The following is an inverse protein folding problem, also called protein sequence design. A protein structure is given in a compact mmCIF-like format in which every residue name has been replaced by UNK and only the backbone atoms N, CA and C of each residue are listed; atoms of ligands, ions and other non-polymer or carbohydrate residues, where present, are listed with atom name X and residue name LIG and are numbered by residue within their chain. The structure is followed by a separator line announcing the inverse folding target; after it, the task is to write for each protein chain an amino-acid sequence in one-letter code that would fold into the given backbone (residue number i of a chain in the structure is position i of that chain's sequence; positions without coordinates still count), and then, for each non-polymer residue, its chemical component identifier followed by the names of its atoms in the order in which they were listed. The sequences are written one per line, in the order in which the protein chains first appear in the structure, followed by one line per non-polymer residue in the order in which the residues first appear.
data_IF_401824715636
#
_entry.id   IF_401824715636
#
_cell.length_a   1.000
_cell.length_b   1.000
_cell.length_c   1.000
_cell.angle_alpha   90.00
_cell.angle_beta   90.00
_cell.angle_gamma   90.00
#
_symmetry.space_group_name_H-M   'P 1'
#
loop_
_entity.id
_entity.type
_entity.pdbx_description
1 polymer ?
#
# COMPACT_ATOMS: atom_id res chain seq x y z
N UNK A 1 33.51 -1.08 12.10
CA UNK A 1 33.43 0.43 11.13
C UNK A 1 33.63 -0.43 9.51
N UNK A 2 33.02 -1.12 8.92
CA UNK A 2 33.27 -1.18 7.41
C UNK A 2 32.78 0.00 7.23
N UNK A 3 33.59 0.74 6.20
CA UNK A 3 33.63 1.57 5.79
C UNK A 3 32.68 2.02 4.84
N UNK A 4 31.89 2.68 4.61
CA UNK A 4 30.48 2.98 3.89
C UNK A 4 31.33 3.83 2.33
N UNK A 5 32.58 4.18 2.06
CA UNK A 5 33.52 4.02 1.14
C UNK A 5 33.90 2.98 0.30
N UNK A 6 34.22 1.93 1.17
CA UNK A 6 34.41 0.95 0.88
C UNK A 6 33.33 -0.03 -0.15
N UNK A 7 31.90 0.31 0.63
CA UNK A 7 31.05 -0.62 -0.21
C UNK A 7 30.31 0.33 -1.51
N UNK A 8 30.30 1.17 -1.57
CA UNK A 8 30.23 2.36 -2.75
C UNK A 8 31.51 2.60 -3.79
N UNK A 9 32.81 2.04 -3.17
CA UNK A 9 33.33 1.80 -4.52
C UNK A 9 33.38 0.31 -4.97
N UNK A 10 32.94 -0.63 -4.11
CA UNK A 10 32.82 -1.67 -4.65
C UNK A 10 31.93 -1.63 -5.22
N UNK A 11 31.01 -1.30 -5.18
CA UNK A 11 29.67 -1.22 -5.55
C UNK A 11 30.01 -0.55 -7.26
N UNK A 12 30.48 0.67 -7.68
CA UNK A 12 31.46 1.30 -8.83
C UNK A 12 32.14 -0.12 -9.38
N UNK A 13 32.77 -0.40 -8.36
CA UNK A 13 33.51 -1.33 -9.45
C UNK A 13 32.74 -2.67 -9.49
N UNK A 14 32.39 -3.18 -9.06
CA UNK A 14 31.14 -3.66 -9.52
C UNK A 14 29.96 -3.87 -10.94
N UNK A 15 29.92 -2.50 -10.93
CA UNK A 15 29.06 -1.87 -12.20
C UNK A 15 29.97 -1.33 -13.09
N UNK A 16 31.60 -1.68 -12.71
CA UNK A 16 32.63 -1.55 -14.04
C UNK A 16 32.89 -2.47 -14.49
N UNK A 17 32.84 -3.96 -13.56
CA UNK A 17 33.71 -5.46 -14.05
C UNK A 17 31.85 -5.65 -14.93
N UNK A 18 31.00 -5.71 -14.32
CA UNK A 18 30.11 -6.33 -15.30
C UNK A 18 29.59 -5.36 -16.83
N UNK A 19 30.10 -4.10 -17.08
CA UNK A 19 30.29 -3.79 -17.97
C UNK A 19 31.14 -4.23 -18.75
N UNK A 20 32.35 -4.75 -18.90
CA UNK A 20 33.13 -5.63 -19.52
C UNK A 20 33.70 -7.01 -19.74
N UNK A 21 32.31 -7.23 -18.75
CA UNK A 21 32.13 -9.38 -19.14
C UNK A 21 30.91 -9.39 -19.67
N UNK A 22 29.39 -8.23 -19.08
CA UNK A 22 28.54 -9.07 -20.21
C UNK A 22 28.30 -8.30 -21.39
N UNK A 23 29.03 -7.77 -22.38
CA UNK A 23 28.73 -7.33 -23.86
C UNK A 23 27.99 -5.94 -24.32
N UNK A 24 27.85 -5.21 -22.42
CA UNK A 24 26.91 -3.91 -22.58
C UNK A 24 25.58 -3.50 -22.89
N UNK A 25 24.81 -4.65 -22.79
CA UNK A 25 23.50 -4.97 -23.05
C UNK A 25 22.93 -3.93 -21.62
N UNK A 26 22.37 -2.56 -21.78
CA UNK A 26 21.69 -1.49 -21.22
C UNK A 26 20.90 -2.22 -19.98
N UNK A 27 19.94 -2.91 -20.80
CA UNK A 27 18.90 -3.52 -19.83
C UNK A 27 19.25 -3.88 -18.76
N UNK A 28 20.54 -4.73 -18.77
CA UNK A 28 21.09 -5.90 -17.51
C UNK A 28 21.65 -4.50 -16.69
N UNK A 29 22.53 -3.39 -17.10
CA UNK A 29 23.11 -2.41 -16.21
C UNK A 29 21.76 -1.65 -15.39
N UNK A 30 20.75 -1.68 -16.05
CA UNK A 30 19.12 -0.93 -15.77
C UNK A 30 18.73 -1.85 -14.33
N UNK A 31 18.39 -3.26 -14.90
CA UNK A 31 18.34 -4.16 -13.76
C UNK A 31 18.74 -4.67 -12.73
N UNK A 32 20.14 -4.01 -12.55
CA UNK A 32 21.33 -4.47 -11.47
C UNK A 32 20.86 -3.60 -10.76
N UNK A 33 21.52 -1.97 -11.36
CA UNK A 33 20.63 -0.76 -10.24
C UNK A 33 20.04 -0.75 -9.92
N UNK A 34 18.27 -1.31 -10.37
CA UNK A 34 17.11 -1.01 -9.59
C UNK A 34 17.10 -1.79 -8.74
N UNK A 35 17.71 -3.55 -8.86
CA UNK A 35 17.25 -4.48 -7.63
C UNK A 35 18.41 -4.56 -6.69
N UNK A 36 19.62 -3.81 -6.59
CA UNK A 36 20.83 -3.55 -6.07
C UNK A 36 20.34 -2.42 -5.09
N UNK A 37 19.34 -1.47 -5.53
CA UNK A 37 19.24 -0.11 -4.84
C UNK A 37 17.75 0.11 -4.11
N UNK A 38 16.43 -0.78 -4.87
CA UNK A 38 15.72 -0.57 -4.55
C UNK A 38 14.33 -2.07 -4.44
N UNK A 39 13.84 -1.38 -3.89
CA UNK A 39 12.59 -3.06 -4.11
C UNK A 39 11.18 -2.34 -4.29
N UNK A 40 10.62 -2.91 -5.24
CA UNK A 40 9.73 -2.83 -5.68
C UNK A 40 8.51 -3.42 -5.53
N UNK A 41 6.69 -3.47 -5.86
CA UNK A 41 5.85 -4.06 -5.42
C UNK A 41 4.82 -3.36 -6.78
N UNK A 42 3.82 -3.73 -7.05
CA UNK A 42 2.61 -4.00 -7.34
C UNK A 42 1.67 -3.80 -6.69
N UNK A 43 0.96 -2.61 -6.10
CA UNK A 43 -0.05 -2.67 -5.21
C UNK A 43 -1.54 -3.19 -6.27
N UNK A 44 -2.00 -4.36 -5.69
CA UNK A 44 -3.34 -4.82 -6.07
C UNK A 44 -4.03 -4.36 -5.95
N UNK A 45 -4.78 -3.83 -5.28
CA UNK A 45 -5.74 -3.02 -4.50
C UNK A 45 -6.16 -1.65 -5.23
N UNK A 46 -4.88 -1.19 -5.27
CA UNK A 46 -5.20 0.45 -5.64
C UNK A 46 -3.95 0.23 -7.40
N UNK A 47 -3.53 -0.92 -7.65
CA UNK A 47 -2.92 -0.38 -8.94
C UNK A 47 -1.52 -0.05 -9.21
N UNK A 48 -1.20 0.75 -7.97
CA UNK A 48 -0.14 1.76 -7.81
C UNK A 48 1.48 0.50 -7.70
N UNK A 49 2.39 1.13 -8.06
CA UNK A 49 3.99 0.97 -7.96
C UNK A 49 3.91 1.48 -6.19
N UNK A 50 4.54 0.53 -5.16
CA UNK A 50 5.17 1.06 -4.66
C UNK A 50 6.55 0.66 -4.46
N UNK A 51 7.40 1.61 -3.77
CA UNK A 51 9.30 1.23 -3.59
C UNK A 51 9.54 1.22 -2.47
N UNK A 52 10.58 0.59 -1.99
CA UNK A 52 11.86 1.34 -0.92
C UNK A 52 13.17 1.16 -1.29
N UNK A 53 13.61 1.90 -0.87
CA UNK A 53 14.88 1.76 -0.39
C UNK A 53 15.62 0.71 -0.13
N UNK A 54 16.61 -0.07 -0.29
CA UNK A 54 17.61 -1.71 0.24
C UNK A 54 18.50 -0.65 1.18
N UNK A 55 18.76 0.40 0.38
CA UNK A 55 20.22 1.35 1.07
C UNK A 55 19.85 2.53 1.66
N UNK A 56 19.05 2.89 2.58
CA UNK A 56 19.11 4.33 2.52
C UNK A 56 20.44 5.07 2.85
N UNK A 57 20.93 5.79 2.35
CA UNK A 57 22.26 6.69 2.39
C UNK A 57 21.95 7.61 3.54
N UNK A 58 22.80 7.47 4.53
CA UNK A 58 22.50 8.23 5.55
C UNK A 58 22.37 10.23 5.09
N UNK A 59 21.34 11.15 5.41
CA UNK A 59 21.42 12.25 4.93
C UNK A 59 22.48 12.69 4.82
N UNK A 60 22.65 13.28 3.36
CA UNK A 60 23.98 14.49 3.14
C UNK A 60 24.49 15.40 4.20
N UNK A 61 25.51 15.01 4.80
CA UNK A 61 26.13 16.12 5.29
C UNK A 61 27.28 16.67 4.28
N UNK A 62 26.60 17.76 3.80
CA UNK A 62 27.35 18.72 2.31
C UNK A 62 28.31 19.10 2.99
N UNK A 63 29.44 18.88 3.77
CA UNK A 63 30.56 19.39 4.07
C UNK A 63 31.60 18.64 3.69
N UNK A 64 31.66 17.53 3.16
CA UNK A 64 32.81 16.53 2.56
C UNK A 64 32.84 16.79 0.53
N UNK A 65 32.06 17.44 0.05
CA UNK A 65 32.51 17.30 -1.18
C UNK A 65 33.50 18.27 -1.80
N UNK A 66 34.15 18.66 -1.45
CA UNK A 66 35.71 19.08 -1.80
C UNK A 66 36.85 18.02 -1.71
N UNK A 67 37.13 17.49 -0.75
CA UNK A 67 37.54 16.35 -1.07
C UNK A 67 37.93 15.09 -2.05
N UNK A 68 36.34 15.04 -2.36
CA UNK A 68 36.47 13.42 -2.96
C UNK A 68 36.81 14.27 -4.92
N UNK A 69 37.54 14.71 -5.01
CA UNK A 69 37.30 15.44 -6.36
C UNK A 69 39.06 15.16 -6.79
N UNK A 70 40.18 14.96 -5.66
CA UNK A 70 41.16 14.69 -5.77
C UNK A 70 41.33 13.67 -5.66
N UNK A 71 41.12 12.51 -5.14
CA UNK A 71 41.55 10.99 -5.19
C UNK A 71 41.13 10.70 -6.45
N UNK A 72 39.97 11.01 -7.09
CA UNK A 72 39.84 10.46 -8.22
C UNK A 72 41.02 10.76 -8.99
N UNK A 73 42.01 11.73 -9.61
CA UNK A 73 42.55 11.47 -10.30
C UNK A 73 44.00 10.72 -10.17
N UNK A 74 44.05 9.77 -8.88
CA UNK A 74 45.25 9.40 -8.95
C UNK A 74 45.13 8.12 -9.29
N UNK A 75 43.74 7.74 -9.69
CA UNK A 75 44.03 6.42 -10.16
C UNK A 75 43.52 5.76 -11.17
N UNK A 76 43.86 6.70 -12.40
CA UNK A 76 43.60 6.85 -13.68
C UNK A 76 45.28 5.90 -14.35
N UNK A 77 46.21 5.81 -13.61
CA UNK A 77 47.71 5.90 -14.04
C UNK A 77 47.98 4.19 -13.73
N UNK A 78 47.38 3.19 -13.05
CA UNK A 78 47.94 2.23 -12.69
C UNK A 78 47.42 1.22 -13.21
N UNK A 79 46.86 1.39 -14.10
CA UNK A 79 45.40 0.28 -14.86
C UNK A 79 46.41 -0.92 -15.98
N UNK A 80 47.77 -1.49 -15.70
CA UNK A 80 48.23 -1.96 -16.30
C UNK A 80 49.48 -3.21 -15.95
N UNK A 81 48.76 -3.69 -15.38
CA UNK A 81 49.06 -5.48 -15.31
C UNK A 81 47.76 -6.45 -14.11
N UNK A 82 47.23 -7.72 -15.05
CA UNK A 82 46.44 -8.24 -13.68
C UNK A 82 46.95 -9.59 -13.81
N UNK A 83 47.26 -10.06 -13.05
CA UNK A 83 48.23 -11.22 -12.63
C UNK A 83 47.41 -12.21 -12.32
N UNK A 84 47.80 -13.64 -12.15
CA UNK A 84 46.72 -14.65 -11.20
C UNK A 84 46.03 -14.56 -10.12
N UNK A 85 46.96 -13.41 -9.01
CA UNK A 85 46.20 -13.21 -7.95
C UNK A 85 44.82 -12.81 -7.96
N UNK A 86 44.67 -12.39 -9.12
CA UNK A 86 43.12 -11.78 -9.09
C UNK A 86 42.37 -13.08 -9.08
N UNK A 87 42.43 -14.09 -9.31
CA UNK A 87 41.61 -15.25 -9.25
C UNK A 87 41.12 -15.81 -8.05
N UNK A 88 42.57 -15.20 -6.89
CA UNK A 88 42.12 -16.03 -5.65
C UNK A 88 41.48 -15.02 -4.57
N UNK A 89 41.22 -14.00 -5.35
CA UNK A 89 40.84 -12.87 -4.58
C UNK A 89 39.17 -12.73 -5.19
N UNK A 90 38.88 -13.17 -6.08
CA UNK A 90 36.82 -13.14 -6.87
C UNK A 90 36.51 -14.73 -6.06
N UNK A 91 37.60 -15.66 -5.41
CA UNK A 91 36.69 -16.54 -5.11
C UNK A 91 37.06 -16.47 -3.32
N UNK A 92 37.60 -15.45 -2.92
CA UNK A 92 37.22 -15.00 -1.30
C UNK A 92 36.42 -13.87 -1.43
N UNK A 93 36.23 -13.13 -2.19
CA UNK A 93 34.90 -12.19 -2.50
C UNK A 93 33.72 -12.95 -2.24
N UNK A 94 33.36 -14.45 -3.05
CA UNK A 94 32.41 -14.83 -3.52
C UNK A 94 32.01 -15.96 -1.92
N UNK A 95 33.11 -15.78 -1.13
CA UNK A 95 32.88 -16.58 0.21
C UNK A 95 32.19 -15.58 1.09
N UNK A 96 32.66 -14.35 1.21
CA UNK A 96 32.30 -13.32 1.54
C UNK A 96 30.95 -12.62 1.60
N UNK A 97 30.66 -12.72 0.00
CA UNK A 97 29.18 -12.21 -0.68
C UNK A 97 28.30 -13.64 0.37
N UNK A 98 28.68 -14.46 0.53
CA UNK A 98 27.67 -15.53 0.75
C UNK A 98 27.46 -16.19 2.25
N UNK A 99 28.67 -15.35 3.35
CA UNK A 99 28.60 -14.73 4.58
C UNK A 99 27.49 -13.65 4.96
N UNK A 100 28.28 -12.28 4.02
CA UNK A 100 26.79 -11.42 4.06
C UNK A 100 25.57 -11.66 3.95
N UNK A 101 25.53 -12.25 2.77
CA UNK A 101 23.73 -13.14 2.59
C UNK A 101 23.46 -13.88 3.48
N UNK A 102 24.47 -14.47 5.06
CA UNK A 102 23.75 -15.22 5.20
C UNK A 102 23.45 -14.29 6.25
N UNK A 103 24.18 -13.43 7.09
CA UNK A 103 24.16 -12.70 8.21
C UNK A 103 22.70 -11.30 7.49
N UNK A 104 22.54 -10.88 6.49
CA UNK A 104 21.23 -10.30 5.95
C UNK A 104 19.78 -11.14 6.34
N UNK A 105 20.10 -11.99 6.40
CA UNK A 105 18.96 -13.11 6.94
C UNK A 105 18.23 -12.90 8.47
N UNK A 106 19.10 -12.46 8.84
CA UNK A 106 19.05 -12.13 10.30
C UNK A 106 18.94 -10.73 10.86
N UNK A 107 18.83 -9.47 9.90
CA UNK A 107 18.70 -8.24 10.27
C UNK A 107 17.47 -7.88 9.33
N UNK A 108 15.90 -8.44 9.71
CA UNK A 108 14.69 -7.72 9.25
C UNK A 108 14.70 -5.88 8.92
N UNK A 109 15.50 -5.42 8.11
CA UNK A 109 15.41 -4.23 7.73
C UNK A 109 14.01 -3.79 7.77
N UNK A 110 13.08 -3.56 8.38
CA UNK A 110 11.80 -3.19 8.08
C UNK A 110 11.88 -2.22 6.67
N UNK A 111 11.34 -2.43 5.41
CA UNK A 111 11.82 -1.72 4.43
C UNK A 111 10.14 -0.65 4.35
N UNK A 112 10.64 0.65 4.44
CA UNK A 112 9.92 1.29 4.31
C UNK A 112 9.26 2.18 3.14
N UNK A 113 8.32 1.03 2.79
CA UNK A 113 6.94 0.83 1.36
C UNK A 113 6.55 2.67 1.39
N UNK A 114 6.42 2.96 0.05
CA UNK A 114 6.33 4.29 -0.17
C UNK A 114 6.01 4.21 -1.31
N UNK A 115 4.25 4.97 -1.98
CA UNK A 115 4.31 4.97 -3.58
C UNK A 115 4.95 5.64 -4.38
N UNK A 116 5.17 5.12 -5.33
CA UNK A 116 6.18 5.21 -6.06
C UNK A 116 5.42 6.27 -7.24
N UNK A 117 6.02 8.09 -7.47
CA UNK A 117 5.61 8.67 -7.68
C UNK A 117 6.45 9.14 -9.02
N UNK A 118 5.80 10.50 -10.43
CA UNK A 118 6.29 10.74 -11.43
C UNK A 118 8.06 11.27 -10.86
N UNK A 119 8.04 12.16 -9.57
CA UNK A 119 8.95 12.44 -9.03
C UNK A 119 10.25 11.42 -9.24
N UNK A 120 9.68 10.77 -8.06
CA UNK A 120 10.80 9.82 -8.18
C UNK A 120 11.25 8.85 -8.99
N UNK A 121 10.45 8.61 -10.01
CA UNK A 121 10.63 8.40 -11.39
C UNK A 121 11.66 9.12 -12.12
N UNK A 122 11.76 10.05 -11.77
CA UNK A 122 12.55 11.12 -13.03
C UNK A 122 13.72 11.37 -11.80
N UNK A 123 13.75 11.21 -10.50
CA UNK A 123 14.94 11.41 -9.28
C UNK A 123 15.72 9.60 -9.79
N UNK A 124 15.09 8.68 -10.00
CA UNK A 124 15.79 7.35 -10.29
C UNK A 124 16.21 7.24 -11.74
N UNK A 125 16.20 7.70 -13.04
CA UNK A 125 16.42 7.95 -14.20
C UNK A 125 17.08 9.13 -13.96
N UNK A 126 17.10 10.28 -13.35
CA UNK A 126 18.51 11.15 -13.27
C UNK A 126 19.47 10.58 -12.12
N UNK A 127 19.28 9.42 -11.33
CA UNK A 127 20.66 8.82 -10.51
C UNK A 127 21.57 7.48 -11.44
N UNK A 128 20.47 7.46 -12.50
CA UNK A 128 20.97 6.27 -13.54
C UNK A 128 22.31 7.03 -14.06
N UNK A 129 21.12 8.08 -14.84
CA UNK A 129 22.08 8.51 -15.28
C UNK A 129 23.91 9.47 -15.18
N UNK A 130 23.82 9.81 -13.87
CA UNK A 130 25.15 10.20 -13.00
C UNK A 130 25.83 8.82 -13.07
N UNK A 131 25.40 7.97 -12.56
CA UNK A 131 26.08 6.69 -12.44
C UNK A 131 26.40 6.06 -13.98
N UNK A 132 26.17 6.64 -15.40
CA UNK A 132 26.63 6.56 -16.33
C UNK A 132 25.98 5.14 -17.20
N UNK A 133 24.68 5.03 -16.42
CA UNK A 133 24.01 3.77 -16.97
C UNK A 133 22.87 4.40 -18.00
N UNK A 134 22.71 3.48 -19.11
CA UNK A 134 22.40 4.03 -20.16
C UNK A 134 22.95 4.51 -21.38
N UNK A 135 24.69 4.27 -21.26
CA UNK A 135 26.08 4.83 -22.01
C UNK A 135 25.30 5.97 -22.89
N UNK A 136 25.18 6.28 -24.53
CA UNK A 136 25.12 7.49 -24.98
C UNK A 136 23.58 7.68 -25.05
N UNK A 137 22.57 6.79 -24.57
CA UNK A 137 21.13 6.57 -24.57
C UNK A 137 20.51 7.18 -23.06
N UNK A 138 19.31 7.61 -23.13
CA UNK A 138 18.44 7.74 -21.77
C UNK A 138 18.12 6.08 -20.99
N UNK A 139 18.35 5.77 -19.79
CA UNK A 139 17.96 5.25 -19.30
C UNK A 139 16.09 4.73 -18.98
N UNK A 140 15.94 5.54 -19.56
CA UNK A 140 14.43 6.36 -19.12
C UNK A 140 13.45 5.03 -19.55
N UNK A 141 13.62 4.47 -20.31
CA UNK A 141 12.61 3.69 -21.45
C UNK A 141 12.71 2.07 -20.87
N UNK A 142 13.95 2.01 -20.71
CA UNK A 142 14.20 0.36 -19.78
C UNK A 142 13.41 0.46 -18.38
N UNK A 143 14.05 1.53 -17.66
CA UNK A 143 13.43 1.50 -16.90
C UNK A 143 12.12 1.63 -16.34
N UNK A 144 11.46 2.29 -17.44
CA UNK A 144 9.81 2.22 -17.44
C UNK A 144 9.61 0.79 -17.72
N UNK A 145 10.38 -0.22 -18.54
CA UNK A 145 9.69 -1.66 -19.20
C UNK A 145 9.66 -2.32 -18.01
N UNK A 146 11.12 -2.18 -17.37
CA UNK A 146 11.18 -2.77 -15.92
C UNK A 146 9.84 -2.93 -15.08
N UNK A 147 9.83 -1.17 -14.95
CA UNK A 147 8.69 -1.17 -14.14
C UNK A 147 7.26 -1.63 -14.08
N UNK A 148 7.06 -1.49 -15.61
CA UNK A 148 5.58 -2.17 -16.24
C UNK A 148 5.60 -3.49 -15.97
N UNK A 149 6.56 -4.34 -16.19
CA UNK A 149 7.08 -5.92 -16.62
C UNK A 149 6.37 -5.99 -15.33
N UNK A 150 6.81 -7.58 -15.45
CA UNK A 150 6.40 -8.59 -14.20
C UNK A 150 7.24 -8.72 -13.05
N UNK A 151 8.76 -8.27 -13.74
CA UNK A 151 9.80 -8.41 -12.79
C UNK A 151 9.55 -7.85 -11.42
N UNK A 152 8.61 -6.26 -11.15
CA UNK A 152 8.28 -6.19 -10.47
C UNK A 152 6.66 -7.04 -9.49
N UNK A 153 7.33 -7.37 -8.47
CA UNK A 153 6.09 -8.36 -8.07
C UNK A 153 4.69 -8.21 -7.43
N UNK A 154 3.66 -8.39 -8.06
CA UNK A 154 2.34 -7.78 -7.06
C UNK A 154 2.27 -8.28 -5.68
N UNK A 155 1.91 -7.29 -5.04
CA UNK A 155 1.31 -7.26 -3.17
C UNK A 155 0.14 -6.98 -3.41
N UNK A 156 -0.92 -8.15 -2.72
CA UNK A 156 -2.03 -7.72 -2.14
C UNK A 156 -1.86 -7.36 -0.67
N UNK A 157 -1.84 -6.44 -0.07
CA UNK A 157 -2.14 -6.14 1.20
C UNK A 157 -3.47 -6.57 2.12
N UNK A 158 -4.33 -6.92 1.52
CA UNK A 158 -5.34 -7.68 2.16
C UNK A 158 -4.75 -9.20 2.66
N UNK A 159 -4.54 -9.83 1.65
CA UNK A 159 -3.51 -11.25 1.71
C UNK A 159 -3.09 -11.23 2.47
N UNK A 160 -1.37 -10.39 2.47
CA UNK A 160 -0.35 -10.33 3.48
C UNK A 160 -1.00 -10.38 4.60
N UNK A 161 -1.94 -9.16 5.10
CA UNK A 161 -2.56 -8.85 6.32
C UNK A 161 -3.24 -10.32 7.09
N UNK A 162 -3.92 -10.78 6.30
CA UNK A 162 -5.03 -12.04 6.66
C UNK A 162 -4.11 -13.39 7.13
N UNK A 163 -3.37 -13.52 6.25
CA UNK A 163 -1.96 -14.67 5.99
C UNK A 163 -0.93 -14.53 7.33
N UNK A 164 -0.86 -13.14 7.70
CA UNK A 164 -0.08 -13.16 8.74
C UNK A 164 -0.75 -13.17 10.44
N UNK A 165 -2.09 -13.65 10.39
CA UNK A 165 -3.09 -13.07 11.48
C UNK A 165 -2.98 -14.64 12.69
N UNK A 166 -3.15 -14.06 13.60
CA UNK A 166 -2.77 -15.09 14.58
C UNK A 166 -3.51 -16.29 15.12
N UNK A 167 -3.88 -17.69 16.01
CA UNK A 167 -4.97 -18.44 15.65
C UNK A 167 -5.87 -17.23 16.67
N UNK A 168 -6.89 -17.33 16.91
CA UNK A 168 -7.78 -16.20 17.05
C UNK A 168 -8.36 -17.13 18.60
N UNK A 169 -8.50 -16.19 19.77
CA UNK A 169 -8.24 -16.91 20.89
C UNK A 169 -9.60 -17.16 21.69
N UNK A 170 -10.91 -16.47 20.82
CA UNK A 170 -12.08 -17.26 21.56
C UNK A 170 -12.75 -16.22 21.59
N UNK A 171 -12.41 -14.95 22.24
CA UNK A 171 -13.21 -13.64 22.73
C UNK A 171 -13.71 -12.94 21.64
N UNK A 172 -14.71 -12.37 21.80
CA UNK A 172 -15.55 -11.93 20.87
C UNK A 172 -14.91 -10.58 20.97
N UNK A 173 -14.15 -10.02 20.06
CA UNK A 173 -13.41 -8.85 19.47
C UNK A 173 -13.82 -7.64 18.69
N UNK A 174 -15.30 -8.56 18.14
CA UNK A 174 -16.51 -8.08 17.28
C UNK A 174 -17.29 -7.03 18.03
N UNK A 175 -17.70 -7.62 19.15
CA UNK A 175 -18.53 -6.84 20.00
C UNK A 175 -17.72 -6.20 20.96
N UNK A 176 -16.65 -6.76 21.07
CA UNK A 176 -15.78 -5.58 22.09
C UNK A 176 -15.87 -4.23 21.00
N UNK A 177 -15.32 -4.44 19.93
CA UNK A 177 -15.19 -2.63 18.99
C UNK A 177 -16.40 -2.24 18.97
N UNK A 178 -17.78 -2.79 18.87
CA UNK A 178 -18.94 -2.32 18.59
C UNK A 178 -19.17 -1.41 19.68
N UNK A 179 -19.05 -2.66 20.92
CA UNK A 179 -19.97 -2.26 22.22
C UNK A 179 -19.35 -0.78 22.79
N UNK A 180 -17.86 0.24 22.10
CA UNK A 180 -17.66 1.11 22.25
C UNK A 180 -19.01 2.11 21.58
N UNK A 181 -19.68 1.68 21.10
CA UNK A 181 -20.57 3.06 20.74
C UNK A 181 -21.74 2.96 21.76
N UNK A 182 -21.72 4.14 22.63
CA UNK A 182 -22.94 4.04 23.37
C UNK A 182 -24.41 3.86 22.98
N UNK A 183 -25.60 3.52 23.52
CA UNK A 183 -26.46 3.02 22.94
C UNK A 183 -26.49 2.04 22.15
N UNK A 184 -25.57 1.35 21.84
CA UNK A 184 -25.73 -0.19 20.68
C UNK A 184 -26.40 -0.90 21.51
N UNK A 185 -27.41 -1.98 21.11
CA UNK A 185 -27.74 -3.21 21.36
C UNK A 185 -27.39 -4.21 21.17
N UNK A 186 -27.80 -5.64 21.31
CA UNK A 186 -27.24 -6.23 21.32
C UNK A 186 -27.47 -7.17 19.70
N UNK A 187 -28.93 -6.60 19.67
CA UNK A 187 -29.14 -7.10 18.21
C UNK A 187 -28.85 -6.29 17.42
N UNK A 188 -28.04 -5.02 17.16
CA UNK A 188 -26.91 -4.00 16.38
C UNK A 188 -25.84 -4.77 16.26
N UNK A 189 -25.69 -4.99 17.45
CA UNK A 189 -24.03 -6.00 17.71
C UNK A 189 -24.08 -6.89 16.91
N UNK A 190 -24.78 -7.64 16.46
CA UNK A 190 -25.15 -9.07 16.07
C UNK A 190 -24.87 -8.59 14.02
N UNK A 191 -25.88 -7.53 14.04
CA UNK A 191 -25.74 -7.23 12.53
C UNK A 191 -24.59 -6.31 11.99
N UNK A 192 -23.90 -5.75 13.00
CA UNK A 192 -22.12 -4.98 12.74
C UNK A 192 -21.62 -6.14 12.71
N UNK A 193 -21.17 -7.21 13.40
CA UNK A 193 -20.74 -8.44 13.54
C UNK A 193 -20.64 -9.17 11.56
N UNK A 194 -22.16 -9.26 11.90
CA UNK A 194 -22.06 -9.92 10.38
C UNK A 194 -21.92 -8.78 8.85
N UNK A 195 -21.93 -7.58 8.84
CA UNK A 195 -22.06 -6.87 7.96
C UNK A 195 -20.40 -7.11 8.02
N UNK A 196 -19.59 -6.80 8.89
CA UNK A 196 -17.90 -6.80 9.16
C UNK A 196 -17.51 -7.88 8.39
N UNK A 197 -17.69 -9.81 8.61
CA UNK A 197 -17.67 -10.16 8.23
C UNK A 197 -17.83 -10.19 6.38
N UNK A 198 -19.60 -9.97 5.82
CA UNK A 198 -19.61 -10.00 4.85
C UNK A 198 -18.62 -8.89 3.98
N UNK A 199 -18.22 -7.69 5.05
CA UNK A 199 -17.06 -7.28 4.68
C UNK A 199 -15.83 -8.08 3.70
N UNK A 200 -14.82 -8.56 5.38
CA UNK A 200 -14.19 -9.16 5.07
C UNK A 200 -14.13 -10.57 3.59
N UNK A 201 -15.41 -11.12 3.93
CA UNK A 201 -15.80 -12.20 2.87
C UNK A 201 -15.78 -11.59 1.23
N UNK A 202 -16.08 -10.05 0.92
CA UNK A 202 -15.79 -9.06 -0.18
C UNK A 202 -14.52 -9.18 -0.56
N UNK A 203 -13.17 -8.93 0.38
CA UNK A 203 -11.66 -9.23 0.58
C UNK A 203 -11.15 -10.17 0.09
N UNK A 204 -11.75 -11.16 0.75
CA UNK A 204 -11.52 -12.17 -0.20
C UNK A 204 -12.25 -12.94 -1.10
N UNK A 205 -12.86 -12.40 -1.70
CA UNK A 205 -13.84 -12.66 -3.37
C UNK A 205 -14.28 -14.16 -2.90
N UNK A 206 -14.87 -14.47 -1.71
CA UNK A 206 -15.46 -15.46 -1.09
C UNK A 206 -17.36 -15.57 -1.44
N UNK A 207 -17.97 -14.14 -1.00
CA UNK A 207 -19.11 -13.74 -1.90
C UNK A 207 -18.92 -13.34 -3.45
N UNK A 208 -19.29 -13.63 -4.26
CA UNK A 208 -19.41 -12.86 -6.26
C UNK A 208 -20.73 -12.91 -6.52
N UNK A 209 -21.69 -13.06 -5.68
CA UNK A 209 -22.80 -13.40 -6.05
C UNK A 209 -23.62 -12.01 -5.53
N UNK A 210 -23.45 -11.40 -4.38
CA UNK A 210 -24.21 -10.79 -3.41
C UNK A 210 -23.46 -9.37 -3.24
N UNK A 211 -23.28 -7.86 -3.16
CA UNK A 211 -22.99 -7.27 -2.81
C UNK A 211 -23.14 -7.04 -1.01
N UNK A 212 -22.55 -6.72 -0.42
CA UNK A 212 -22.83 -6.32 1.10
C UNK A 212 -23.27 -4.81 1.19
N UNK A 213 -24.91 -5.43 0.54
CA UNK A 213 -25.71 -4.29 0.86
C UNK A 213 -26.16 -3.16 1.99
N UNK A 214 -25.97 -4.02 3.24
CA UNK A 214 -25.71 -3.48 4.65
C UNK A 214 -25.03 -2.48 4.65
N UNK A 215 -25.15 -0.80 5.42
CA UNK A 215 -24.57 -0.16 5.82
C UNK A 215 -25.29 0.17 7.22
N UNK A 216 -24.05 0.31 8.05
CA UNK A 216 -24.61 0.80 9.66
C UNK A 216 -24.49 2.35 9.28
N UNK A 217 -25.32 3.07 9.92
CA UNK A 217 -25.02 4.02 10.15
C UNK A 217 -25.08 4.59 11.41
N UNK A 218 -24.03 5.38 11.91
CA UNK A 218 -24.00 6.21 12.94
C UNK A 218 -24.14 7.47 13.46
N UNK A 219 -25.09 7.96 13.87
CA UNK A 219 -26.15 9.35 14.60
C UNK A 219 -25.94 9.61 15.59
N UNK A 220 -25.78 10.79 15.52
CA UNK A 220 -25.49 11.64 16.79
C UNK A 220 -24.56 12.79 16.73
N UNK A 221 -24.63 13.81 17.58
CA UNK A 221 -23.84 15.26 17.88
C UNK A 221 -22.62 15.11 16.76
N UNK A 222 -22.10 16.03 16.67
CA UNK A 222 -21.04 16.45 16.25
C UNK A 222 -20.08 16.34 16.96
N UNK A 223 -19.02 16.12 16.79
CA UNK A 223 -17.86 15.57 17.35
C UNK A 223 -17.82 14.66 18.66
N UNK A 224 -18.88 13.31 18.70
CA UNK A 224 -19.12 12.49 19.58
C UNK A 224 -18.25 11.56 18.87
N UNK A 225 -17.05 11.46 18.18
CA UNK A 225 -16.52 10.43 17.72
C UNK A 225 -16.35 9.75 16.39
N UNK A 226 -17.95 9.77 15.56
CA UNK A 226 -18.22 8.91 15.00
C UNK A 226 -17.11 8.79 13.40
N UNK A 227 -16.71 9.49 12.79
CA UNK A 227 -15.92 9.34 11.93
C UNK A 227 -14.85 8.87 12.41
N UNK A 228 -14.17 9.09 13.54
CA UNK A 228 -12.86 8.82 14.18
C UNK A 228 -12.88 6.95 14.27
N UNK A 229 -14.06 6.93 14.67
CA UNK A 229 -14.68 5.70 14.98
C UNK A 229 -14.65 4.41 13.63
N UNK A 230 -15.57 5.23 12.68
CA UNK A 230 -15.79 4.65 11.33
C UNK A 230 -14.10 4.55 10.55
N UNK A 231 -12.74 5.55 10.79
CA UNK A 231 -11.91 5.49 10.48
C UNK A 231 -10.67 4.23 10.60
N UNK A 232 -10.93 3.80 12.61
CA UNK A 232 -10.37 2.97 13.41
C UNK A 232 -11.17 1.53 13.21
N UNK A 233 -11.48 1.29 12.18
CA UNK A 233 -12.37 -0.24 11.51
C UNK A 233 -11.09 -1.00 11.25
N UNK A 234 -10.10 0.38 10.59
CA UNK A 234 -9.03 -0.93 10.03
C UNK A 234 -7.72 -0.49 10.39
N UNK A 235 -6.97 -1.55 10.94
CA UNK A 235 -5.13 -1.56 11.07
C UNK A 235 -4.87 -0.59 10.77
N UNK A 236 -3.85 0.19 10.96
CA UNK A 236 -3.06 1.42 10.30
C UNK A 236 -2.22 1.11 9.15
N UNK A 237 -1.96 0.10 8.98
CA UNK A 237 -1.40 -0.26 7.51
C UNK A 237 -2.02 -0.76 6.60
N UNK A 238 -4.06 -0.65 7.03
CA UNK A 238 -4.93 -1.00 5.79
C UNK A 238 -5.61 0.12 5.35
N UNK A 239 -5.36 1.50 6.45
CA UNK A 239 -6.41 2.46 6.45
C UNK A 239 -5.94 3.87 5.02
N UNK A 240 -4.84 3.55 4.32
CA UNK A 240 -5.16 4.39 3.42
C UNK A 240 -6.23 4.15 2.16
N UNK A 241 -6.88 2.31 2.58
CA UNK A 241 -8.12 2.04 1.87
C UNK A 241 -9.29 2.31 2.46
N UNK A 242 -9.42 2.96 3.59
CA UNK A 242 -10.69 4.32 4.19
C UNK A 242 -10.80 5.20 3.19
N UNK A 243 -11.90 5.62 2.52
CA UNK A 243 -12.27 6.41 2.18
C UNK A 243 -13.65 7.34 2.60
N UNK A 244 -12.81 8.60 3.18
CA UNK A 244 -13.94 9.06 4.24
C UNK A 244 -14.78 9.93 3.33
N UNK A 245 -14.84 10.44 1.94
CA UNK A 245 -15.82 10.42 1.21
C UNK A 245 -16.23 10.47 -0.28
N UNK A 246 -17.08 9.99 -0.48
CA UNK A 246 -17.55 9.93 -1.75
C UNK A 246 -18.40 10.52 -2.61
N UNK A 247 -18.23 10.44 -3.81
CA UNK A 247 -18.57 11.41 -5.35
C UNK A 247 -19.32 10.65 -6.04
N UNK A 248 -20.58 10.14 -5.94
CA UNK A 248 -21.52 10.26 -6.37
C UNK A 248 -22.07 11.27 -7.79
N UNK A 249 -21.69 12.12 -7.87
CA UNK A 249 -21.85 12.61 -9.21
C UNK A 249 -21.36 11.92 -10.36
N UNK A 250 -19.01 11.90 -9.99
CA UNK A 250 -19.05 10.90 -10.64
C UNK A 250 -19.28 9.13 -11.16
N UNK A 251 -19.27 9.07 -12.00
CA UNK A 251 -19.39 7.77 -12.12
C UNK A 251 -18.11 6.89 -12.40
N UNK A 252 -17.03 7.55 -12.10
CA UNK A 252 -15.82 6.88 -12.63
C UNK A 252 -15.42 6.66 -11.10
N UNK A 253 -15.30 8.10 -9.99
CA UNK A 253 -14.90 8.17 -8.90
C UNK A 253 -15.45 7.09 -7.94
N UNK A 254 -16.83 7.20 -8.30
CA UNK A 254 -17.91 6.14 -7.54
C UNK A 254 -17.39 4.79 -7.86
N UNK A 255 -17.19 4.06 -9.37
CA UNK A 255 -16.91 2.91 -9.25
C UNK A 255 -15.46 2.90 -9.33
N UNK A 256 -14.18 3.27 -8.98
CA UNK A 256 -12.94 3.28 -8.29
C UNK A 256 -13.30 2.85 -6.76
N UNK A 257 -13.77 4.00 -6.50
CA UNK A 257 -14.04 3.88 -4.63
C UNK A 257 -14.33 2.29 -4.43
N UNK A 258 -15.07 1.74 -4.93
CA UNK A 258 -15.29 0.24 -4.73
C UNK A 258 -14.73 -0.48 -5.16
N UNK A 259 -13.70 -0.76 -5.83
CA UNK A 259 -12.18 -1.09 -6.18
C UNK A 259 -11.19 -0.95 -5.63
N UNK A 260 -10.93 0.11 -4.95
CA UNK A 260 -9.88 0.74 -4.38
C UNK A 260 -9.56 0.78 -3.31
N UNK A 261 -11.00 0.70 -2.19
CA UNK A 261 -11.37 0.64 -0.82
C UNK A 261 -11.87 -0.35 -0.19
N UNK A 262 -11.70 -0.87 1.01
CA UNK A 262 -11.98 -1.70 2.17
C UNK A 262 -13.29 -1.16 2.66
N UNK A 263 -13.49 0.16 3.08
CA UNK A 263 -14.69 1.10 3.64
C UNK A 263 -14.77 2.57 3.33
N UNK A 264 -16.10 2.42 2.66
CA UNK A 264 -16.22 3.62 2.12
C UNK A 264 -17.37 4.49 3.16
N UNK A 265 -16.97 5.52 3.78
CA UNK A 265 -18.04 6.42 4.83
C UNK A 265 -18.80 7.26 3.88
N UNK A 266 -19.81 6.92 4.03
CA UNK A 266 -20.87 8.00 3.62
C UNK A 266 -21.03 9.17 4.60
N UNK A 267 -19.91 10.69 4.63
CA UNK A 267 -20.43 11.53 5.53
C UNK A 267 -21.32 12.43 4.94
N UNK A 268 -22.17 12.93 6.25
CA UNK A 268 -23.54 13.73 5.94
C UNK A 268 -24.38 12.83 5.56
N UNK A 269 -24.89 11.77 5.79
CA UNK A 269 -25.90 10.80 4.84
C UNK A 269 -27.19 11.62 4.30
N UNK A 270 -27.59 12.56 5.36
CA UNK A 270 -29.20 13.30 5.12
C UNK A 270 -28.87 14.53 4.54
N UNK A 271 -27.54 14.96 3.89
CA UNK A 271 -27.60 16.17 2.94
C UNK A 271 -27.84 15.03 1.51
N UNK A 272 -27.41 13.77 1.15
CA UNK A 272 -27.83 13.40 0.00
C UNK A 272 -29.49 13.72 -0.76
N UNK A 273 -29.62 13.97 -1.44
CA UNK A 273 -31.30 13.96 -2.15
C UNK A 273 -31.35 12.76 -2.55
N UNK A 274 -32.99 12.64 -3.17
CA UNK A 274 -33.54 11.57 -3.39
C UNK A 274 -32.80 10.71 -5.01
N UNK A 275 -32.48 11.46 -5.84
CA UNK A 275 -31.26 11.05 -6.84
C UNK A 275 -30.29 10.19 -6.26
N UNK A 276 -29.50 10.92 -5.65
CA UNK A 276 -28.20 10.54 -5.19
C UNK A 276 -28.75 9.06 -4.25
N UNK A 277 -29.38 9.20 -3.13
CA UNK A 277 -29.91 7.76 -2.39
C UNK A 277 -30.23 6.55 -3.34
N UNK A 278 -31.16 7.33 -4.79
CA UNK A 278 -31.40 6.24 -5.80
C UNK A 278 -29.88 5.67 -6.06
N UNK A 279 -28.73 6.71 -6.59
CA UNK A 279 -27.63 5.63 -7.07
C UNK A 279 -26.44 5.07 -5.79
N UNK A 280 -27.05 5.68 -4.56
CA UNK A 280 -26.32 4.66 -3.84
C UNK A 280 -26.74 3.55 -3.43
N UNK A 281 -27.90 3.27 -3.72
CA UNK A 281 -28.85 2.08 -3.46
C UNK A 281 -28.70 1.16 -4.92
N UNK A 282 -28.63 1.15 -6.17
CA UNK A 282 -27.39 1.04 -7.12
C UNK A 282 -26.08 0.16 -6.62
N UNK A 283 -25.34 1.49 -6.19
CA UNK A 283 -23.97 1.03 -6.04
C UNK A 283 -24.10 -0.05 -4.60
N UNK A 284 -24.99 0.25 -3.60
CA UNK A 284 -24.59 -0.78 -2.44
C UNK A 284 -24.57 -2.49 -3.24
N UNK A 285 -25.64 -2.05 -4.53
CA UNK A 285 -26.18 -3.71 -4.62
C UNK A 285 -25.08 -4.56 -5.73
N UNK A 286 -24.59 -3.66 -6.26
CA UNK A 286 -23.44 -3.76 -7.11
C UNK A 286 -22.11 -5.13 -6.63
N UNK A 287 -22.17 -6.34 -7.33
CA UNK A 287 -20.78 -7.33 -6.94
C UNK A 287 -19.84 -7.02 -7.28
N UNK A 288 -19.49 -6.18 -8.72
CA UNK A 288 -18.25 -6.00 -9.73
C UNK A 288 -18.30 -4.61 -9.83
N UNK A 289 -17.34 -4.42 -10.42
CA UNK A 289 -17.46 -2.95 -11.33
C UNK A 289 -17.12 -3.58 -12.58
N UNK A 290 -17.74 -2.95 -13.80
CA UNK A 290 -16.85 -3.00 -15.02
C UNK A 290 -16.81 -1.11 -15.47
N UNK A 291 -15.52 -1.49 -15.56
CA UNK A 291 -14.87 -0.11 -15.66
C UNK A 291 -13.27 -0.29 -16.58
N UNK A 292 -12.81 0.75 -16.50
CA UNK A 292 -11.27 0.91 -17.34
C UNK A 292 -10.45 1.83 -16.50
N UNK A 293 -9.77 0.48 -15.67
CA UNK A 293 -8.15 0.65 -14.63
C UNK A 293 -7.94 2.23 -15.70
N UNK A 294 -7.29 2.99 -14.18
CA UNK A 294 -6.58 4.46 -14.42
C UNK A 294 -6.02 4.65 -15.68
N UNK A 295 -4.75 3.47 -15.97
CA UNK A 295 -3.98 3.04 -17.36
C UNK A 295 -4.51 2.85 -18.00
N UNK A 296 -5.58 1.22 -17.88
CA UNK A 296 -5.96 0.52 -18.89
C UNK A 296 -6.41 0.68 -20.22
N UNK A 297 -6.12 0.60 -21.10
CA UNK A 297 -6.48 0.49 -22.77
C UNK A 297 -8.08 0.03 -22.76
N UNK A 298 -8.32 -0.78 -21.97
CA UNK A 298 -9.80 -1.68 -22.23
C UNK A 298 -10.66 -1.44 -20.88
N UNK A 299 -11.79 -1.89 -20.71
CA UNK A 299 -12.66 -2.15 -20.13
C UNK A 299 -12.52 -3.62 -19.11
N UNK A 300 -12.79 -3.59 -17.89
CA UNK A 300 -12.77 -4.86 -17.42
C UNK A 300 -13.51 -5.31 -16.15
N UNK A 301 -13.88 -6.33 -15.62
CA UNK A 301 -14.59 -7.00 -14.66
C UNK A 301 -13.91 -6.99 -13.53
N UNK A 302 -13.79 -5.58 -12.70
CA UNK A 302 -13.26 -5.69 -11.63
C UNK A 302 -14.15 -6.11 -10.35
N UNK A 303 -13.61 -6.49 -9.17
CA UNK A 303 -13.93 -7.43 -7.96
C UNK A 303 -14.35 -5.92 -7.22
N UNK A 304 -15.37 -5.82 -6.37
CA UNK A 304 -15.82 -4.75 -5.36
C UNK A 304 -15.02 -5.33 -3.93
N UNK A 305 -13.92 -4.54 -3.81
CA UNK A 305 -13.79 -4.79 -2.20
C UNK A 305 -14.77 -3.66 -1.30
N UNK A 306 -15.07 -2.92 -1.60
CA UNK A 306 -15.62 -2.19 -0.42
C UNK A 306 -16.81 -1.82 0.55
N UNK A 307 -17.21 -2.13 1.62
CA UNK A 307 -18.10 -1.90 2.02
C UNK A 307 -18.38 -0.56 2.79
N UNK A 308 -19.85 -0.26 3.08
CA UNK A 308 -20.18 0.83 3.12
C UNK A 308 -20.45 0.83 4.67
N UNK A 309 -20.32 2.27 5.15
CA UNK A 309 -20.67 2.93 6.67
C UNK A 309 -21.03 4.19 6.13
N UNK A 310 -22.09 4.67 7.22
CA UNK A 310 -22.44 6.30 7.00
C UNK A 310 -22.36 6.85 8.85
N UNK A 311 -21.99 8.43 8.72
CA UNK A 311 -22.03 9.16 9.66
C UNK A 311 -22.93 9.86 9.51
N UNK A 312 -23.95 10.76 10.43
CA UNK A 312 -24.63 11.81 10.48
C UNK A 312 -24.97 12.08 11.85
N UNK A 313 -25.30 13.65 11.47
CA UNK A 313 -26.05 14.32 13.31
C UNK A 313 -27.38 14.75 13.16
N UNK A 314 -27.78 14.19 11.88
CA UNK A 314 -29.75 14.01 11.45
C UNK A 314 -29.82 12.87 12.02
N UNK A 315 -31.06 13.19 13.06
CA UNK A 315 -31.51 11.80 13.30
C UNK A 315 -32.80 11.07 12.74
N UNK A 316 -32.93 11.40 11.40
CA UNK A 316 -33.83 11.10 10.26
C UNK A 316 -32.92 11.04 9.16
N UNK A 317 -31.75 10.45 8.65
CA UNK A 317 -30.97 10.94 7.70
C UNK A 317 -32.06 10.06 6.37
N UNK A 318 -32.81 9.44 6.39
CA UNK A 318 -33.34 8.18 5.61
C UNK A 318 -34.41 8.83 4.88
N UNK A 319 -34.24 9.13 3.52
CA UNK A 319 -35.56 9.88 3.04
C UNK A 319 -36.28 9.37 2.43
N UNK A 320 -35.71 7.72 2.12
CA UNK A 320 -36.49 6.67 1.39
C UNK A 320 -37.76 5.33 2.35
N UNK A 321 -38.67 5.87 1.94
CA UNK A 321 -39.58 5.02 2.74
C UNK A 321 -39.36 3.63 2.02
N UNK A 322 -39.00 2.91 1.54
CA UNK A 322 -38.59 1.39 0.45
C UNK A 322 -37.61 1.24 0.95
N UNK A 323 -36.68 1.75 0.96
CA UNK A 323 -34.73 1.30 1.25
C UNK A 323 -34.82 0.89 2.40
N UNK A 324 -35.20 0.98 4.09
CA UNK A 324 -34.77 1.08 5.43
C UNK A 324 -34.27 -0.49 5.69
N UNK A 325 -34.04 -1.46 4.98
CA UNK A 325 -33.43 -2.88 5.14
C UNK A 325 -32.69 -2.97 5.25
N UNK A 326 -31.69 -1.81 4.57
CA UNK A 326 -30.62 -1.84 3.85
C UNK A 326 -29.67 -0.64 5.36
N UNK A 327 -30.16 -0.53 6.19
CA UNK A 327 -29.39 0.33 7.12
C UNK A 327 -29.85 0.39 8.69
N UNK A 328 -28.37 -0.33 9.46
CA UNK A 328 -28.20 -0.40 10.57
C UNK A 328 -27.95 1.07 11.32
N UNK A 329 -29.28 1.75 11.87
CA UNK A 329 -29.46 2.69 12.67
C UNK A 329 -28.72 2.75 13.63
N UNK A 330 -27.88 3.08 14.27
CA UNK A 330 -27.50 3.09 15.45
C UNK A 330 -27.38 4.85 16.02
N UNK A 331 -28.24 4.54 17.26
CA UNK A 331 -28.06 6.36 17.93
C UNK A 331 -27.75 6.44 18.67
N UNK A 332 -26.64 7.32 18.88
CA UNK A 332 -25.36 7.94 19.90
C UNK A 332 -26.25 8.52 20.76
N UNK A 333 -26.77 7.97 21.84
CA UNK A 333 -27.76 9.43 23.14
C UNK A 333 -26.79 10.41 23.26
N UNK A 334 -27.31 11.49 23.82
CA UNK A 334 -26.88 13.03 23.63
C UNK A 334 -25.48 13.10 24.40
N UNK A 335 -24.65 13.69 24.49
CA UNK A 335 -23.73 13.94 25.66
C UNK A 335 -23.12 12.93 26.07
N UNK A 336 -22.93 11.46 25.42
CA UNK A 336 -22.00 10.41 25.16
C UNK A 336 -21.14 10.70 24.10
N UNK A 337 -20.60 9.72 24.51
CA UNK A 337 -19.14 9.56 22.86
C UNK A 337 -18.75 8.37 22.60
N UNK A 338 -18.22 8.05 21.67
CA UNK A 338 -17.39 6.41 21.40
C UNK A 338 -16.10 6.84 21.60
N UNK A 339 -15.99 5.48 22.15
CA UNK A 339 -14.96 5.03 23.02
C UNK A 339 -13.88 4.87 21.90
N UNK A 340 -13.03 6.07 21.48
CA UNK A 340 -11.82 5.71 20.73
C UNK A 340 -10.50 5.94 21.19
N UNK A 341 -10.30 6.17 22.49
CA UNK A 341 -8.84 5.85 23.81
C UNK A 341 -8.68 4.60 23.28
N UNK A 342 -9.69 3.36 23.82
CA UNK A 342 -9.10 2.33 23.77
C UNK A 342 -8.34 1.55 22.77
N UNK A 343 -7.35 0.73 23.26
CA UNK A 343 -6.82 0.30 22.33
C UNK A 343 -7.66 -1.02 21.27
N UNK A 344 -7.47 -1.24 20.04
CA UNK A 344 -7.82 -2.24 19.36
C UNK A 344 -7.05 -3.66 18.86
N UNK A 345 -7.37 -4.14 19.49
CA UNK A 345 -6.56 -5.74 19.18
C UNK A 345 -7.36 -5.92 17.65
N UNK A 346 -6.22 -5.27 16.68
CA UNK A 346 -7.00 -5.79 15.13
C UNK A 346 -6.41 -7.02 14.97
N UNK A 347 -5.48 -7.75 15.36
CA UNK A 347 -5.06 -9.24 15.08
C UNK A 347 -6.03 -9.83 15.61
N UNK A 348 -6.74 -9.80 16.51
CA UNK A 348 -7.63 -11.00 17.47
C UNK A 348 -9.26 -10.64 16.71
N UNK A 349 -9.37 -9.16 16.44
CA UNK A 349 -10.28 -8.68 15.53
C UNK A 349 -10.79 -9.56 14.45
N UNK A 350 -9.38 -9.88 13.67
CA UNK A 350 -9.66 -10.04 12.09
C UNK A 350 -9.65 -11.38 11.89
N UNK A 351 -8.97 -12.30 12.95
CA UNK A 351 -8.56 -13.45 13.03
C UNK A 351 -10.13 -14.07 13.46
N UNK A 352 -11.17 -13.55 14.45
CA UNK A 352 -12.02 -13.82 14.61
C UNK A 352 -13.15 -14.46 13.27
#
# INVERSE_FOLDING_TARGET
HADHTTLFINNLNRITIMKEEMNGSVIYLVESFLEENYAFRRNLLNGKTEFAIIHPEEEDNTKNKAEYTEDLKAVDEDSKAIDEDSKAVYKDLKAVDKDLKAQDEGLKIEKKWQVFTKEDFNSLVRRAKKLGIGGKSSPRNDIEEYLESMAVPAYDPIKDFLEALPQWDGRNHVAELFGRIPGITSEQLNWCATWLRSAVAHWLHMDMLHGNEITPIFIGQQGCGKSTFANRLLPEMLRQYFLDHINFANKFDSDMALTHNLFVNIDELANMGPSQQGKLKQTLSKVKVNGRPIFGKSQEDRPRYASFLATTNDEHPLCDTTGSRRYICIRIPAGKFVDNGSPIDYEQLYAQ
#
